data_IF_920943773202
#
_entry.id   IF_920943773202
#
_cell.length_a   1.000
_cell.length_b   1.000
_cell.length_c   1.000
_cell.angle_alpha   90.00
_cell.angle_beta   90.00
_cell.angle_gamma   90.00
#
_symmetry.space_group_name_H-M   'P 1'
#
loop_
_entity.id
_entity.type
_entity.pdbx_description
1 polymer ?
#
# COMPACT_ATOMS: atom_id res chain seq x y z
N UNK A 1 7.76 39.37 -21.51
CA UNK A 1 8.66 39.24 -21.19
C UNK A 1 9.03 37.30 -21.16
N UNK A 2 9.86 36.61 -21.93
CA UNK A 2 9.81 35.37 -21.49
C UNK A 2 10.75 35.25 -20.22
N UNK A 3 9.70 34.49 -19.60
CA UNK A 3 10.42 33.96 -17.62
C UNK A 3 11.00 32.50 -18.41
N UNK A 4 12.09 33.13 -18.49
CA UNK A 4 13.18 31.25 -18.55
C UNK A 4 12.91 30.85 -17.40
N UNK A 5 12.62 29.38 -17.30
CA UNK A 5 12.46 28.49 -16.81
C UNK A 5 13.15 28.75 -15.41
N UNK A 6 14.99 29.27 -15.64
CA UNK A 6 15.84 29.24 -14.55
C UNK A 6 15.25 30.49 -13.46
N UNK A 7 14.08 31.43 -13.76
CA UNK A 7 13.60 32.49 -13.04
C UNK A 7 12.51 31.65 -11.85
N UNK A 8 12.01 30.32 -12.52
CA UNK A 8 11.25 30.04 -11.27
C UNK A 8 11.70 28.65 -10.32
N UNK A 9 12.94 28.13 -10.59
CA UNK A 9 13.59 27.16 -9.96
C UNK A 9 14.73 26.84 -10.51
N UNK A 10 15.23 25.78 -9.85
CA UNK A 10 16.73 25.24 -10.67
C UNK A 10 16.45 24.37 -11.48
N UNK A 11 16.95 23.51 -12.11
CA UNK A 11 16.48 22.56 -13.29
C UNK A 11 16.36 21.53 -12.45
N UNK A 12 17.24 20.90 -11.69
CA UNK A 12 17.58 19.70 -10.86
C UNK A 12 15.76 19.99 -10.36
N UNK A 13 14.89 21.26 -9.52
CA UNK A 13 13.66 20.93 -8.82
C UNK A 13 12.96 20.73 -9.89
N UNK A 14 13.08 21.69 -11.15
CA UNK A 14 11.84 21.71 -12.13
C UNK A 14 11.61 19.90 -12.46
N UNK A 15 12.54 19.32 -12.73
CA UNK A 15 13.01 17.92 -13.35
C UNK A 15 12.01 16.70 -11.66
N UNK A 16 12.25 17.22 -10.58
CA UNK A 16 11.71 16.49 -9.44
C UNK A 16 9.89 16.30 -9.55
N UNK A 17 9.66 17.79 -10.05
CA UNK A 17 8.47 18.03 -10.14
C UNK A 17 7.10 16.87 -11.05
N UNK A 18 8.12 16.26 -11.97
CA UNK A 18 7.91 15.12 -12.64
C UNK A 18 6.84 13.61 -11.79
N UNK A 19 7.54 13.67 -10.43
CA UNK A 19 6.75 12.73 -9.54
C UNK A 19 5.34 13.18 -9.15
N UNK A 20 5.23 14.83 -9.28
CA UNK A 20 3.62 15.15 -8.80
C UNK A 20 2.21 14.40 -9.99
N UNK A 21 2.67 14.19 -11.04
CA UNK A 21 1.87 13.18 -12.09
C UNK A 21 1.83 11.96 -12.08
N UNK A 22 3.47 11.21 -11.84
CA UNK A 22 3.46 9.96 -11.80
C UNK A 22 2.87 9.45 -10.62
N UNK A 23 2.69 10.18 -9.04
CA UNK A 23 2.85 9.80 -7.89
C UNK A 23 0.81 10.15 -8.05
N UNK A 24 0.33 11.01 -8.81
CA UNK A 24 -0.92 11.15 -9.14
C UNK A 24 -1.48 10.13 -9.77
N UNK A 25 -0.94 9.27 -10.82
CA UNK A 25 -1.68 8.28 -11.33
C UNK A 25 -1.59 7.54 -10.54
N UNK A 26 -0.68 6.95 -9.83
CA UNK A 26 -0.25 5.86 -8.87
C UNK A 26 -1.32 6.12 -7.92
N UNK A 27 -1.70 6.87 -7.18
CA UNK A 27 -2.89 7.15 -6.03
C UNK A 27 -4.54 7.05 -6.85
N UNK A 28 -4.30 7.51 -8.59
CA UNK A 28 -5.83 6.79 -9.27
C UNK A 28 -5.76 5.76 -9.29
N UNK A 29 -4.86 5.08 -9.73
CA UNK A 29 -4.60 3.46 -9.83
C UNK A 29 -4.85 2.37 -8.84
N UNK A 30 -4.34 3.47 -7.60
CA UNK A 30 -4.33 2.87 -6.33
C UNK A 30 -5.65 2.86 -5.82
N UNK A 31 -6.36 3.47 -5.96
CA UNK A 31 -7.95 3.72 -5.95
C UNK A 31 -8.74 2.93 -7.38
N UNK A 32 -8.34 2.48 -8.37
CA UNK A 32 -8.93 2.05 -8.97
C UNK A 32 -8.51 0.19 -9.17
N UNK A 33 -7.75 -0.19 -8.51
CA UNK A 33 -6.95 -1.48 -8.81
C UNK A 33 -6.67 -2.13 -7.57
N UNK A 34 -6.57 -1.27 -6.48
CA UNK A 34 -5.37 -1.56 -5.54
C UNK A 34 -3.81 -1.58 -6.10
N UNK A 35 -3.57 -1.70 -7.32
CA UNK A 35 -2.32 -2.54 -7.18
C UNK A 35 -1.14 -1.50 -8.22
N UNK A 36 -0.37 -0.88 -7.94
CA UNK A 36 0.73 -0.10 -8.62
C UNK A 36 1.79 -0.74 -9.05
N UNK A 37 1.74 -1.11 -10.43
CA UNK A 37 3.21 -1.91 -10.84
C UNK A 37 4.58 -1.14 -10.81
N UNK A 38 4.89 -2.58 -9.79
CA UNK A 38 6.78 -2.34 -9.51
C UNK A 38 7.40 -0.91 -10.45
N UNK A 39 7.44 -1.37 -11.42
CA UNK A 39 7.96 -0.75 -12.96
C UNK A 39 7.96 0.83 -12.89
N UNK A 40 6.21 1.33 -12.17
CA UNK A 40 6.25 2.73 -12.03
C UNK A 40 7.53 3.65 -11.51
N UNK A 41 8.50 2.96 -10.47
CA UNK A 41 8.99 3.26 -9.45
C UNK A 41 10.86 3.49 -10.23
N UNK A 42 10.78 2.60 -11.03
CA UNK A 42 11.89 2.67 -11.88
C UNK A 42 12.49 4.27 -12.14
N UNK A 43 11.67 4.65 -13.24
CA UNK A 43 12.34 5.96 -13.90
C UNK A 43 12.25 6.93 -13.13
N UNK A 44 11.57 7.18 -11.83
CA UNK A 44 11.84 8.11 -10.97
C UNK A 44 12.82 7.86 -9.86
N UNK A 45 13.23 6.35 -9.23
CA UNK A 45 14.23 5.95 -8.96
C UNK A 45 15.63 6.37 -10.09
N UNK A 46 15.71 6.59 -11.01
CA UNK A 46 16.94 6.64 -11.95
C UNK A 46 17.02 8.08 -11.99
N UNK A 47 15.94 8.73 -12.16
CA UNK A 47 15.86 10.24 -12.25
C UNK A 47 16.40 10.93 -10.84
N UNK A 48 15.93 10.32 -9.62
CA UNK A 48 16.45 10.43 -8.37
C UNK A 48 18.02 10.44 -8.67
N UNK A 49 18.20 9.24 -8.81
CA UNK A 49 19.75 8.93 -8.62
C UNK A 49 20.66 10.05 -9.24
N UNK A 50 19.98 10.25 -10.96
CA UNK A 50 20.83 11.74 -11.78
C UNK A 50 20.92 12.80 -10.91
N UNK A 51 19.66 13.60 -10.55
CA UNK A 51 19.13 14.73 -9.77
C UNK A 51 20.39 14.87 -8.71
N UNK A 52 20.49 13.57 -7.45
CA UNK A 52 21.33 13.58 -6.34
C UNK A 52 22.93 13.32 -6.88
N UNK A 53 23.21 13.03 -7.69
CA UNK A 53 24.78 13.11 -8.17
C UNK A 53 25.15 14.31 -8.71
N UNK A 54 23.71 14.44 -8.92
CA UNK A 54 24.06 16.36 -9.78
C UNK A 54 24.44 17.45 -8.64
N UNK A 55 23.43 17.02 -7.42
CA UNK A 55 23.47 17.85 -6.33
C UNK A 55 24.87 17.67 -5.40
N UNK A 56 25.09 16.56 -5.33
CA UNK A 56 26.45 16.23 -4.65
C UNK A 56 27.59 16.63 -5.72
N UNK A 57 27.63 16.71 -6.93
CA UNK A 57 28.91 17.17 -7.77
C UNK A 57 28.91 18.70 -7.02
N UNK A 58 27.95 19.13 -7.44
CA UNK A 58 27.71 20.73 -7.15
C UNK A 58 28.38 21.39 -5.64
N UNK A 59 28.43 20.18 -4.26
CA UNK A 59 28.62 20.65 -3.11
C UNK A 59 29.74 20.06 -2.50
N UNK A 60 30.42 18.93 -3.02
CA UNK A 60 31.88 18.02 -3.33
C UNK A 60 32.97 18.97 -4.10
N UNK A 61 34.17 18.95 -2.90
CA UNK A 61 34.17 19.27 -1.44
C UNK A 61 33.58 20.51 -0.99
N UNK A 62 33.43 19.77 0.28
CA UNK A 62 32.05 21.50 1.17
C UNK A 62 33.14 22.14 1.70
N UNK A 63 32.95 23.45 0.68
CA UNK A 63 33.32 24.55 1.38
C UNK A 63 32.80 25.71 1.96
N UNK A 64 31.59 25.91 2.27
CA UNK A 64 30.51 26.50 3.04
C UNK A 64 29.94 25.65 3.70
N UNK A 65 29.09 26.63 4.72
CA UNK A 65 28.58 25.76 6.02
C UNK A 65 27.13 25.13 4.70
N UNK A 66 26.66 25.88 3.97
CA UNK A 66 25.50 25.37 3.23
C UNK A 66 25.59 24.20 2.74
N UNK A 67 26.79 23.95 1.98
CA UNK A 67 27.15 22.47 1.13
C UNK A 67 27.19 21.43 2.26
N UNK A 68 27.92 21.48 3.66
CA UNK A 68 27.62 20.86 4.90
C UNK A 68 26.34 20.41 5.45
N UNK A 69 25.07 21.50 5.15
CA UNK A 69 24.03 21.24 5.60
C UNK A 69 23.29 20.59 4.38
N UNK A 70 23.58 20.51 3.15
CA UNK A 70 22.97 19.67 2.30
C UNK A 70 23.36 18.11 2.56
N UNK A 71 24.83 18.33 2.70
CA UNK A 71 25.43 16.52 2.87
C UNK A 71 24.71 15.99 3.78
N UNK A 72 24.90 16.53 4.99
CA UNK A 72 23.70 15.94 6.10
C UNK A 72 22.52 16.17 6.01
N UNK A 73 21.52 16.95 5.43
CA UNK A 73 20.41 16.38 5.51
C UNK A 73 19.90 15.30 4.38
N UNK A 74 20.86 15.18 3.55
CA UNK A 74 20.94 14.17 2.35
C UNK A 74 21.21 13.08 2.99
N UNK A 75 22.54 12.68 3.97
CA UNK A 75 22.77 11.70 4.93
C UNK A 75 21.32 11.29 5.41
N UNK A 76 20.58 12.15 6.05
CA UNK A 76 19.77 11.98 6.56
C UNK A 76 18.68 11.89 5.83
N UNK A 77 18.32 11.86 5.31
CA UNK A 77 17.14 11.66 4.09
C UNK A 77 17.53 9.79 3.70
N UNK A 78 18.69 10.34 2.74
CA UNK A 78 18.97 8.09 3.17
C UNK A 78 19.26 7.20 4.16
N UNK A 79 20.02 7.85 4.89
CA UNK A 79 20.02 7.03 6.05
C UNK A 79 19.14 6.53 7.33
N UNK A 80 18.19 7.51 7.06
CA UNK A 80 16.65 7.27 7.94
C UNK A 80 15.59 7.04 7.28
N UNK A 81 15.04 8.12 5.88
CA UNK A 81 13.79 7.90 5.70
C UNK A 81 13.47 6.59 4.77
N UNK A 82 14.68 6.47 3.65
CA UNK A 82 14.41 5.20 3.55
C UNK A 82 14.64 3.68 4.05
N UNK A 83 15.60 3.48 5.22
CA UNK A 83 15.81 2.62 5.99
C UNK A 83 14.62 2.26 7.30
N UNK A 84 13.62 3.33 7.01
CA UNK A 84 12.38 3.62 7.54
C UNK A 84 11.68 3.04 7.11
N UNK A 85 11.91 3.16 5.69
CA UNK A 85 10.12 2.99 4.78
C UNK A 85 10.75 0.96 4.30
N UNK A 86 12.10 0.56 4.85
CA UNK A 86 12.55 -1.21 4.27
C UNK A 86 11.77 -1.19 5.75
N UNK A 87 12.06 -0.88 6.91
CA UNK A 87 11.83 -1.32 8.18
C UNK A 87 10.42 -1.30 8.09
N UNK A 88 9.38 -0.68 8.01
CA UNK A 88 7.79 -0.73 8.20
C UNK A 88 7.47 -1.67 7.23
N UNK A 89 7.99 -1.65 5.97
CA UNK A 89 7.93 -2.95 4.97
C UNK A 89 7.27 -4.41 5.38
N UNK A 90 9.09 -4.33 6.45
CA UNK A 90 9.56 -5.77 6.97
C UNK A 90 8.59 -5.80 7.97
N UNK A 91 7.93 -5.33 8.67
CA UNK A 91 7.50 -5.22 9.63
C UNK A 91 5.41 -5.25 9.49
N UNK A 92 5.54 -5.12 8.29
CA UNK A 92 3.94 -5.17 7.39
C UNK A 92 2.93 -3.65 7.73
N UNK A 93 3.82 -3.06 8.24
CA UNK A 93 3.24 -1.31 8.52
C UNK A 93 2.51 -0.98 7.20
N UNK A 94 2.94 -1.66 6.12
CA UNK A 94 1.99 -1.37 4.45
C UNK A 94 3.36 -1.89 3.27
N UNK A 95 1.61 -1.74 2.04
CA UNK A 95 2.97 -2.35 1.25
C UNK A 95 4.25 -2.58 0.52
N UNK A 96 4.91 -2.93 -0.10
CA UNK A 96 6.16 -2.87 -1.10
C UNK A 96 6.30 -2.48 -2.23
N UNK A 97 5.08 -2.01 -2.75
CA UNK A 97 4.69 -0.49 -3.69
C UNK A 97 4.79 0.90 -2.84
N UNK A 98 4.39 1.17 -1.45
CA UNK A 98 4.43 2.18 -1.03
C UNK A 98 5.81 2.19 -0.55
N UNK A 99 6.31 1.36 0.30
CA UNK A 99 8.02 1.14 0.72
C UNK A 99 9.07 1.90 -0.55
N UNK A 100 8.58 1.20 -1.62
CA UNK A 100 9.37 1.63 -2.87
C UNK A 100 9.81 3.24 -3.06
N UNK A 101 7.98 3.89 -3.06
CA UNK A 101 7.52 4.96 -3.28
C UNK A 101 8.20 5.59 -2.33
N UNK A 102 8.40 5.19 -1.43
CA UNK A 102 9.42 6.33 -0.15
C UNK A 102 10.50 6.30 -0.02
N UNK A 103 11.02 4.68 -0.60
CA UNK A 103 12.77 5.12 -0.77
C UNK A 103 13.06 6.18 -2.00
N UNK A 104 12.49 5.94 -3.09
CA UNK A 104 12.54 6.75 -4.25
C UNK A 104 12.01 8.34 -3.85
N UNK A 105 11.08 8.84 -3.58
CA UNK A 105 10.79 9.87 -2.66
C UNK A 105 12.25 10.54 -1.88
N UNK A 106 12.48 9.32 -0.97
CA UNK A 106 13.86 9.97 -0.50
C UNK A 106 15.12 10.47 -0.99
N UNK A 107 15.27 9.58 -1.98
CA UNK A 107 16.25 9.88 -3.19
C UNK A 107 16.35 11.04 -4.08
N UNK A 108 14.74 11.52 -4.51
CA UNK A 108 14.50 12.36 -5.25
C UNK A 108 14.18 13.91 -4.67
N UNK A 109 14.30 13.53 -3.43
CA UNK A 109 14.00 15.04 -2.26
C UNK A 109 14.62 14.85 -1.23
N UNK A 110 16.09 14.57 -1.06
CA UNK A 110 16.72 14.64 -0.33
C UNK A 110 16.73 16.24 0.70
N UNK A 111 16.85 17.14 -0.01
CA UNK A 111 16.53 18.44 0.52
C UNK A 111 15.30 19.05 0.31
N UNK A 112 14.82 20.68 0.42
CA UNK A 112 14.11 20.81 -0.02
C UNK A 112 13.79 21.85 -1.49
N UNK A 113 13.52 21.44 -2.18
CA UNK A 113 13.72 22.74 -3.73
C UNK A 113 12.67 24.03 -3.09
N UNK A 114 13.11 24.76 -3.83
CA UNK A 114 12.24 25.97 -3.87
C UNK A 114 12.11 26.80 -5.04
N UNK A 115 10.79 27.03 -4.94
CA UNK A 115 9.79 27.21 -6.50
C UNK A 115 9.05 28.61 -5.88
N UNK A 116 9.89 29.80 -7.49
CA UNK A 116 9.62 30.97 -6.84
C UNK A 116 8.44 31.44 -7.69
N UNK A 117 7.38 32.24 -7.48
CA UNK A 117 6.00 32.17 -7.97
C UNK A 117 6.08 34.14 -7.95
N UNK A 118 5.60 34.39 -8.26
CA UNK A 118 4.84 36.06 -8.03
C UNK A 118 4.93 36.27 -6.47
N UNK A 119 5.18 36.82 -5.88
CA UNK A 119 5.38 37.50 -4.32
C UNK A 119 5.23 36.41 -3.20
N UNK A 120 5.57 34.93 -3.59
CA UNK A 120 5.85 33.94 -2.88
C UNK A 120 6.59 32.65 -3.38
N UNK A 121 7.62 32.29 -2.47
CA UNK A 121 8.40 31.37 -2.49
C UNK A 121 7.71 30.26 -1.59
N UNK A 122 7.92 28.88 -2.22
CA UNK A 122 7.38 27.79 -1.87
C UNK A 122 8.56 27.28 -2.06
N UNK A 123 8.16 25.70 -0.71
CA UNK A 123 7.61 25.57 0.06
C UNK A 123 6.96 26.40 0.93
N UNK A 124 5.79 27.48 2.03
CA UNK A 124 6.12 28.36 2.97
C UNK A 124 6.40 28.20 3.74
N UNK A 125 6.46 26.78 4.68
CA UNK A 125 6.68 26.64 5.49
C UNK A 125 7.71 25.21 5.95
N UNK A 126 9.09 26.19 5.78
CA UNK A 126 9.89 24.78 6.39
C UNK A 126 10.45 24.89 7.32
N UNK A 127 10.73 23.64 7.99
CA UNK A 127 11.20 22.84 9.03
C UNK A 127 12.47 23.10 9.28
N UNK A 128 13.22 23.31 10.40
CA UNK A 128 14.97 23.32 10.57
C UNK A 128 15.46 22.70 10.38
N UNK A 129 14.76 21.05 10.17
CA UNK A 129 15.86 20.04 9.89
C UNK A 129 16.02 20.56 8.80
N UNK A 130 15.23 20.36 7.76
CA UNK A 130 15.20 21.07 6.31
C UNK A 130 15.17 19.42 5.13
N UNK A 131 14.40 18.38 5.77
CA UNK A 131 15.06 17.24 5.07
C UNK A 131 13.45 17.12 4.28
N UNK A 132 13.32 17.55 2.92
CA UNK A 132 12.03 17.30 2.43
C UNK A 132 11.17 16.18 2.37
N UNK A 133 12.17 14.59 2.12
CA UNK A 133 11.78 13.35 2.08
C UNK A 133 11.03 12.92 3.55
N UNK A 134 11.27 13.50 4.59
CA UNK A 134 10.86 13.43 6.22
C UNK A 134 9.78 14.43 6.33
N UNK A 135 9.71 15.33 5.67
CA UNK A 135 7.97 16.57 5.91
C UNK A 135 7.05 15.32 4.60
N UNK A 136 7.42 15.23 3.22
CA UNK A 136 6.21 14.28 2.84
C UNK A 136 5.94 13.17 3.72
N UNK A 137 6.43 12.46 4.76
CA UNK A 137 6.43 11.28 5.06
C UNK A 137 5.17 11.80 6.53
N UNK A 138 5.42 12.80 7.04
CA UNK A 138 4.96 13.44 8.49
C UNK A 138 3.39 13.66 7.76
N UNK A 139 3.72 14.47 6.67
CA UNK A 139 2.38 15.15 5.67
C UNK A 139 1.47 13.61 5.87
N UNK A 140 2.01 12.88 4.92
CA UNK A 140 1.69 11.38 4.31
C UNK A 140 0.90 10.55 5.72
N UNK A 141 1.78 10.75 6.35
CA UNK A 141 0.70 10.11 8.23
C UNK A 141 0.03 11.00 8.55
N UNK A 142 -0.17 12.36 8.90
CA UNK A 142 -0.93 12.95 9.12
C UNK A 142 -2.28 13.00 8.14
N UNK A 143 -1.75 13.30 7.18
CA UNK A 143 -3.73 12.79 6.40
C UNK A 143 -3.93 11.91 5.79
N UNK A 144 -3.29 10.78 6.25
CA UNK A 144 -3.54 9.07 6.28
C UNK A 144 -4.59 8.88 7.47
N UNK A 145 -4.13 9.48 8.78
CA UNK A 145 -5.00 9.39 9.74
C UNK A 145 -6.28 9.89 9.50
N UNK A 146 -6.76 10.32 8.61
CA UNK A 146 -7.89 10.74 8.19
C UNK A 146 -9.24 9.55 7.54
N UNK A 147 -8.39 8.48 7.09
CA UNK A 147 -8.52 7.27 6.83
C UNK A 147 -9.46 6.56 8.03
N UNK A 148 -8.71 5.76 9.32
CA UNK A 148 -8.99 5.24 10.03
C UNK A 148 -10.08 6.02 10.83
N UNK A 149 -10.16 7.07 11.45
CA UNK A 149 -11.21 8.02 11.85
C UNK A 149 -12.52 8.50 10.84
N UNK A 150 -12.34 8.16 9.62
CA UNK A 150 -13.37 8.30 8.81
C UNK A 150 -14.09 7.12 8.88
N UNK A 151 -13.00 5.83 8.56
CA UNK A 151 -13.86 4.42 9.01
C UNK A 151 -15.00 4.64 10.17
N UNK A 152 -14.20 5.26 11.46
CA UNK A 152 -14.22 5.20 13.03
C UNK A 152 -16.14 5.89 12.86
N UNK A 153 -15.55 7.14 12.37
CA UNK A 153 -17.03 7.38 12.42
C UNK A 153 -18.82 7.07 11.49
N UNK A 154 -17.75 6.44 10.44
CA UNK A 154 -18.87 5.81 9.73
C UNK A 154 -19.60 4.14 10.11
N UNK A 155 -19.24 3.91 11.09
CA UNK A 155 -18.63 2.66 11.98
C UNK A 155 -20.04 3.37 13.26
N UNK A 156 -19.21 4.44 13.79
CA UNK A 156 -20.29 5.16 14.92
C UNK A 156 -21.87 5.32 14.45
N UNK A 157 -21.38 5.93 13.30
CA UNK A 157 -22.94 6.38 12.76
C UNK A 157 -23.62 5.52 12.06
N UNK A 158 -23.23 4.06 12.00
CA UNK A 158 -24.42 2.29 11.70
C UNK A 158 -24.64 1.81 12.73
N UNK A 159 -23.45 2.24 13.96
CA UNK A 159 -23.67 2.21 15.34
C UNK A 159 -23.32 0.30 15.34
N UNK A 160 -21.97 0.47 14.36
CA UNK A 160 -20.93 -1.01 14.28
C UNK A 160 -20.23 -0.95 15.08
N UNK A 161 -20.50 -1.60 17.00
CA UNK A 161 -19.04 -0.77 17.64
C UNK A 161 -18.19 -2.64 17.69
N UNK A 162 -17.06 -2.52 17.53
CA UNK A 162 -15.93 -3.86 17.46
C UNK A 162 -14.97 -3.29 17.64
N UNK A 163 -14.10 -4.19 18.59
CA UNK A 163 -12.56 -3.69 18.97
C UNK A 163 -12.02 -3.35 17.64
N UNK A 164 -12.28 -3.97 16.44
CA UNK A 164 -12.07 -3.63 14.98
C UNK A 164 -12.16 -2.70 14.20
N UNK A 165 -13.53 -1.96 14.74
CA UNK A 165 -14.15 -0.10 13.94
C UNK A 165 -13.41 0.66 13.73
N UNK A 166 -12.29 0.84 14.10
CA UNK A 166 -10.78 2.01 13.78
C UNK A 166 -10.78 1.38 12.32
N UNK A 167 -10.91 0.18 11.91
CA UNK A 167 -9.72 -0.31 11.20
C UNK A 167 -10.52 -1.32 10.23
N UNK A 168 -11.80 -1.20 10.29
CA UNK A 168 -12.36 -2.24 9.70
C UNK A 168 -13.80 -1.79 9.21
N UNK A 169 -14.91 -2.35 8.40
CA UNK A 169 -16.07 -1.97 8.25
C UNK A 169 -16.98 -3.29 7.97
N UNK A 170 -18.20 -3.50 8.36
CA UNK A 170 -19.18 -4.46 8.40
C UNK A 170 -19.51 -4.89 6.72
N UNK A 171 -19.33 -5.74 6.31
CA UNK A 171 -19.65 -6.17 4.84
C UNK A 171 -19.87 -7.63 4.60
N UNK A 172 -21.12 -7.36 3.96
CA UNK A 172 -21.97 -9.23 3.42
C UNK A 172 -20.82 -9.92 3.01
N UNK A 173 -20.79 -11.46 3.29
CA UNK A 173 -20.21 -12.80 3.08
C UNK A 173 -20.35 -12.48 1.10
N UNK A 174 -20.98 -12.35 0.95
CA UNK A 174 -21.74 -12.66 -1.03
C UNK A 174 -20.80 -11.64 -1.23
N UNK A 175 -20.37 -10.06 -0.93
CA UNK A 175 -19.60 -9.23 -1.23
C UNK A 175 -17.58 -9.53 -1.35
N UNK A 176 -17.70 -10.17 -0.45
CA UNK A 176 -16.02 -10.55 -0.20
C UNK A 176 -15.32 -10.79 -1.37
N UNK A 177 -16.14 -11.65 -2.57
CA UNK A 177 -15.48 -12.17 -3.84
C UNK A 177 -15.25 -11.15 -4.78
N UNK A 178 -15.53 -9.54 -4.30
CA UNK A 178 -15.18 -8.48 -4.72
C UNK A 178 -14.32 -7.52 -4.28
N UNK A 179 -14.69 -7.52 -2.83
CA UNK A 179 -14.01 -6.93 -1.72
C UNK A 179 -12.17 -7.32 -2.26
N UNK A 180 -11.92 -5.95 -1.49
CA UNK A 180 -10.69 -6.17 -1.75
C UNK A 180 -9.95 -5.94 0.24
N UNK A 181 -9.04 -6.39 0.18
CA UNK A 181 -8.34 -6.31 2.17
C UNK A 181 -8.23 -7.95 2.98
N UNK A 182 -8.42 -7.53 4.21
CA UNK A 182 -8.78 -8.92 4.65
C UNK A 182 -9.86 -8.99 5.88
N UNK A 183 -10.23 -10.53 6.04
CA UNK A 183 -10.92 -10.92 7.19
C UNK A 183 -10.09 -10.04 8.27
N UNK A 184 -11.05 -9.57 9.35
CA UNK A 184 -10.86 -9.32 10.75
C UNK A 184 -11.08 -9.94 12.03
N UNK A 185 -11.81 -10.97 11.56
CA UNK A 185 -12.36 -12.21 12.29
C UNK A 185 -11.82 -13.28 12.22
N UNK A 186 -11.66 -14.11 13.09
CA UNK A 186 -11.89 -15.63 13.30
C UNK A 186 -12.94 -16.37 13.88
N UNK A 187 -13.22 -17.50 14.06
CA UNK A 187 -13.82 -18.06 14.73
C UNK A 187 -14.27 -17.75 16.02
N UNK A 188 -13.21 -17.59 16.75
CA UNK A 188 -13.13 -17.08 18.51
C UNK A 188 -13.35 -15.56 19.05
N UNK A 189 -13.05 -14.40 17.26
CA UNK A 189 -13.48 -13.38 18.17
C UNK A 189 -12.45 -12.61 16.85
N UNK A 190 -11.32 -11.66 17.13
CA UNK A 190 -10.78 -10.30 15.88
C UNK A 190 -9.84 -10.70 15.98
N UNK A 191 -8.74 -10.37 14.52
CA UNK A 191 -7.78 -10.88 13.87
C UNK A 191 -7.52 -9.36 13.64
N UNK A 192 -6.15 -8.76 13.31
CA UNK A 192 -5.53 -8.27 12.21
C UNK A 192 -4.73 -8.69 11.08
N UNK A 193 -4.58 -9.99 11.04
CA UNK A 193 -3.89 -10.69 10.41
C UNK A 193 -4.61 -12.10 10.09
N UNK A 194 -6.17 -11.79 9.88
CA UNK A 194 -6.64 -12.90 8.83
C UNK A 194 -6.93 -12.74 7.48
N UNK A 195 -7.16 -14.15 7.22
CA UNK A 195 -7.37 -14.25 5.42
C UNK A 195 -7.44 -13.03 4.71
N UNK A 196 -6.73 -13.25 3.47
CA UNK A 196 -6.51 -12.35 2.55
C UNK A 196 -7.41 -12.51 1.90
N UNK A 197 -8.33 -11.10 1.31
CA UNK A 197 -9.60 -11.88 -0.01
C UNK A 197 -9.03 -11.79 -1.32
N UNK A 198 -7.66 -11.79 -1.37
CA UNK A 198 -6.82 -12.05 -2.70
C UNK A 198 -6.82 -13.35 -2.72
N UNK A 199 -6.17 -14.05 -1.22
CA UNK A 199 -5.97 -15.38 -0.96
C UNK A 199 -6.92 -16.34 -1.29
N UNK A 200 -8.05 -15.57 -0.48
CA UNK A 200 -9.33 -16.63 -0.81
C UNK A 200 -9.75 -16.79 -2.35
N UNK A 201 -9.58 -15.83 -2.72
CA UNK A 201 -10.21 -15.55 -4.37
C UNK A 201 -9.32 -16.45 -5.34
N UNK A 202 -7.95 -16.75 -4.52
CA UNK A 202 -6.40 -17.57 -5.21
C UNK A 202 -7.44 -18.60 -4.83
N UNK A 203 -7.76 -19.16 -3.65
CA UNK A 203 -8.18 -20.55 -3.19
C UNK A 203 -9.43 -21.27 -4.05
N UNK A 204 -10.48 -20.57 -4.37
CA UNK A 204 -11.70 -20.80 -4.38
C UNK A 204 -11.36 -20.89 -6.06
N UNK A 205 -10.36 -20.07 -6.84
CA UNK A 205 -10.39 -20.62 -8.32
C UNK A 205 -9.73 -21.79 -8.58
N UNK A 206 -8.49 -22.13 -7.26
CA UNK A 206 -7.58 -23.11 -7.26
C UNK A 206 -8.89 -24.33 -6.97
N UNK A 207 -9.47 -24.15 -6.30
CA UNK A 207 -10.88 -25.46 -6.15
C UNK A 207 -11.62 -25.54 -6.76
N UNK A 208 -11.86 -24.48 -8.12
CA UNK A 208 -12.59 -24.11 -9.10
C UNK A 208 -14.18 -24.28 -8.48
N UNK A 209 -14.21 -23.71 -7.72
CA UNK A 209 -15.44 -23.34 -6.80
C UNK A 209 -15.71 -22.19 -6.71
N UNK A 210 -17.28 -21.59 -6.35
CA UNK A 210 -17.44 -20.28 -5.73
C UNK A 210 -17.80 -19.72 -4.29
N UNK A 211 -17.67 -19.06 -3.84
CA UNK A 211 -17.51 -18.79 -2.68
C UNK A 211 -19.34 -18.47 -2.13
N UNK A 212 -20.34 -18.80 -3.13
CA UNK A 212 -21.45 -19.02 -2.75
C UNK A 212 -21.73 -20.26 -2.90
N UNK A 213 -21.10 -21.29 -3.60
CA UNK A 213 -21.51 -23.14 -3.78
C UNK A 213 -20.33 -23.51 -2.14
N UNK A 214 -19.41 -23.18 -1.77
CA UNK A 214 -18.52 -23.09 -0.79
C UNK A 214 -19.59 -23.25 0.19
N UNK A 215 -20.04 -22.60 0.45
CA UNK A 215 -21.53 -21.55 1.57
C UNK A 215 -22.58 -22.53 1.05
N UNK A 216 -22.53 -22.99 0.09
CA UNK A 216 -24.18 -24.31 -0.04
C UNK A 216 -23.95 -25.67 0.46
N UNK A 217 -22.53 -26.16 0.54
CA UNK A 217 -22.05 -27.11 1.45
C UNK A 217 -20.58 -27.33 1.92
N UNK A 218 -20.71 -26.54 2.79
CA UNK A 218 -19.55 -26.25 3.44
C UNK A 218 -18.77 -27.52 4.15
N UNK A 219 -19.66 -28.71 4.60
CA UNK A 219 -19.17 -29.58 5.04
C UNK A 219 -18.26 -30.59 4.30
N UNK A 220 -18.74 -30.62 2.67
CA UNK A 220 -18.20 -31.05 1.51
C UNK A 220 -16.99 -30.56 1.09
N UNK A 221 -17.26 -29.12 1.26
CA UNK A 221 -16.02 -28.64 1.01
C UNK A 221 -15.08 -28.44 2.37
N UNK A 222 -15.20 -28.87 3.17
CA UNK A 222 -14.44 -29.24 4.54
C UNK A 222 -13.41 -30.48 3.96
N UNK A 223 -14.01 -31.39 3.62
CA UNK A 223 -13.57 -32.63 2.95
C UNK A 223 -12.20 -32.58 2.56
N UNK A 224 -11.02 -33.08 2.59
CA UNK A 224 -9.77 -32.83 1.71
C UNK A 224 -10.23 -33.27 0.59
N UNK A 225 -10.69 -34.69 0.70
CA UNK A 225 -10.86 -35.92 -0.31
C UNK A 225 -11.50 -35.01 -1.54
N UNK A 226 -12.45 -34.44 -0.93
CA UNK A 226 -13.37 -33.68 -2.61
C UNK A 226 -12.36 -32.60 -3.72
N UNK A 227 -11.05 -32.49 -2.67
CA UNK A 227 -10.46 -31.52 -4.29
C UNK A 227 -9.85 -33.01 -4.99
N UNK A 228 -10.87 -33.06 -6.30
CA UNK A 228 -10.81 -33.04 -7.67
C UNK A 228 -9.13 -32.71 -8.54
N UNK A 229 -9.64 -31.89 -9.61
CA UNK A 229 -9.07 -31.61 -11.02
C UNK A 229 -9.19 -30.07 -10.13
N UNK A 230 -7.31 -29.87 -9.82
CA UNK A 230 -7.42 -28.37 -9.57
C UNK A 230 -6.75 -27.39 -10.97
N UNK A 231 -6.96 -25.78 -10.46
CA UNK A 231 -6.62 -24.82 -11.71
C UNK A 231 -5.89 -24.08 -10.99
N UNK A 232 -5.56 -23.11 -12.15
CA UNK A 232 -4.54 -22.13 -12.14
C UNK A 232 -5.12 -21.08 -10.80
N UNK A 233 -4.48 -20.23 -9.68
CA UNK A 233 -5.11 -19.81 -8.75
C UNK A 233 -5.06 -18.14 -9.19
N UNK A 234 -3.98 -17.92 -10.00
CA UNK A 234 -4.23 -16.43 -10.58
C UNK A 234 -3.31 -15.82 -9.77
N UNK A 235 -3.78 -14.31 -10.05
CA UNK A 235 -2.75 -13.57 -8.56
C UNK A 235 -4.04 -12.90 -7.59
N UNK A 236 -5.12 -13.69 -7.60
CA UNK A 236 -6.29 -13.53 -7.08
C UNK A 236 -7.28 -11.77 -7.17
N UNK A 237 -6.66 -11.27 -8.28
CA UNK A 237 -7.63 -10.22 -8.75
C UNK A 237 -9.02 -10.15 -9.08
N UNK A 238 -9.48 -9.23 -8.83
CA UNK A 238 -11.34 -9.16 -9.29
C UNK A 238 -11.55 -9.32 -10.51
N UNK A 239 -11.18 -8.72 -10.90
CA UNK A 239 -11.03 -9.02 -12.67
C UNK A 239 -10.52 -9.64 -13.54
N UNK A 240 -9.90 -11.14 -13.08
CA UNK A 240 -9.05 -11.91 -13.61
C UNK A 240 -10.13 -13.02 -14.65
N UNK A 241 -11.69 -13.13 -14.12
CA UNK A 241 -12.65 -13.92 -14.46
C UNK A 241 -13.55 -13.02 -15.42
N UNK A 242 -13.16 -12.00 -16.25
CA UNK A 242 -14.04 -11.81 -17.15
C UNK A 242 -13.85 -12.30 -18.57
N UNK A 243 -13.14 -13.04 -18.79
CA UNK A 243 -12.68 -13.48 -20.20
C UNK A 243 -12.03 -15.12 -20.39
N UNK A 244 -11.72 -15.83 -18.89
CA UNK A 244 -11.31 -17.20 -19.52
C UNK A 244 -12.77 -18.31 -19.06
N UNK A 245 -12.83 -19.46 -19.91
CA UNK A 245 -13.23 -20.11 -19.86
C UNK A 245 -12.54 -21.16 -19.01
N UNK A 246 -13.12 -22.21 -18.54
CA UNK A 246 -12.48 -23.10 -17.19
C UNK A 246 -10.53 -23.54 -18.39
N UNK A 247 -11.27 -23.51 -19.42
CA UNK A 247 -10.24 -24.02 -20.47
C UNK A 247 -9.06 -22.91 -21.00
N UNK A 248 -9.36 -21.71 -20.57
CA UNK A 248 -8.01 -20.71 -20.12
C UNK A 248 -7.51 -20.45 -18.92
N UNK A 249 -6.97 -21.55 -18.23
CA UNK A 249 -6.51 -21.08 -17.35
C UNK A 249 -6.16 -22.93 -17.25
N UNK A 250 -4.56 -23.35 -17.10
CA UNK A 250 -3.72 -24.41 -17.48
C UNK A 250 -4.21 -25.51 -17.48
N UNK A 251 -4.05 -26.57 -18.05
CA UNK A 251 -4.77 -27.83 -17.65
C UNK A 251 -4.55 -28.77 -16.43
N UNK A 252 -5.37 -29.67 -16.22
CA UNK A 252 -5.47 -30.14 -14.57
C UNK A 252 -3.91 -30.50 -14.59
N UNK A 253 -3.74 -30.22 -13.20
CA UNK A 253 -2.06 -31.19 -12.65
C UNK A 253 -2.90 -32.53 -12.32
N UNK A 254 -2.41 -33.27 -12.23
CA UNK A 254 -2.66 -34.86 -11.66
C UNK A 254 -2.86 -34.43 -9.93
N UNK A 255 -4.17 -35.56 -9.49
CA UNK A 255 -4.43 -35.57 -8.61
C UNK A 255 -3.15 -35.70 -7.40
N UNK A 256 -2.66 -34.66 -6.19
CA UNK A 256 -1.95 -34.78 -5.18
C UNK A 256 -2.29 -36.27 -4.30
N UNK A 257 -1.41 -36.71 -3.53
CA UNK A 257 -1.96 -37.69 -2.03
C UNK A 257 -2.66 -36.93 -1.25
N UNK A 258 -3.79 -36.91 -1.07
CA UNK A 258 -4.76 -36.59 -0.32
C UNK A 258 -4.36 -36.98 1.14
N UNK A 259 -4.01 -35.66 2.12
CA UNK A 259 -3.91 -35.56 3.77
C UNK A 259 -5.30 -36.11 4.25
N UNK A 260 -5.67 -36.89 5.63
CA UNK A 260 -6.67 -36.80 5.97
C UNK A 260 -6.93 -35.91 6.96
N UNK A 261 -5.47 -34.74 7.48
CA UNK A 261 -5.55 -34.41 8.30
C UNK A 261 -5.56 -32.45 7.88
N UNK A 262 -5.96 -32.67 6.29
CA UNK A 262 -6.22 -31.06 6.13
C UNK A 262 -7.18 -30.77 5.45
N UNK A 263 -7.97 -30.28 6.65
CA UNK A 263 -9.63 -29.33 6.41
C UNK A 263 -9.74 -28.33 5.60
N UNK A 264 -10.55 -28.41 4.48
CA UNK A 264 -10.42 -27.39 3.44
C UNK A 264 -8.79 -27.82 2.65
N UNK A 265 -8.64 -28.23 2.45
CA UNK A 265 -7.13 -28.93 1.51
C UNK A 265 -6.42 -27.40 1.36
N UNK A 266 -6.18 -26.89 2.66
CA UNK A 266 -5.34 -25.41 3.03
C UNK A 266 -3.74 -26.09 2.80
N UNK A 267 -3.11 -26.87 3.45
CA UNK A 267 -2.07 -27.34 3.38
C UNK A 267 -1.55 -27.25 1.37
N UNK A 268 -2.76 -28.62 0.92
CA UNK A 268 -2.46 -28.74 -0.22
C UNK A 268 -2.66 -27.40 -1.51
N UNK A 269 -3.72 -26.83 -1.33
CA UNK A 269 -3.48 -25.58 -1.76
C UNK A 269 -1.85 -24.72 -1.79
N UNK A 270 -1.83 -24.05 -0.45
CA UNK A 270 -0.59 -23.55 -0.05
C UNK A 270 0.79 -24.29 -0.67
N UNK A 271 0.98 -25.22 -0.84
CA UNK A 271 2.32 -26.10 -1.37
C UNK A 271 1.88 -26.13 -3.13
N UNK A 272 0.76 -26.10 -3.36
CA UNK A 272 0.54 -26.58 -5.13
C UNK A 272 0.72 -24.92 -6.17
N UNK A 273 0.52 -23.71 -5.00
CA UNK A 273 0.94 -22.40 -5.79
C UNK A 273 1.93 -21.81 -5.90
N UNK A 274 1.96 -21.31 -6.49
CA UNK A 274 3.90 -20.70 -7.26
C UNK A 274 4.11 -19.61 -6.25
N UNK A 275 4.63 -19.34 -5.18
CA UNK A 275 4.96 -18.61 -4.41
C UNK A 275 4.08 -18.32 -3.05
N UNK A 276 3.53 -17.12 -3.03
CA UNK A 276 2.87 -17.24 -1.35
C UNK A 276 1.26 -16.82 -1.38
N UNK A 277 0.72 -16.87 -0.80
CA UNK A 277 -0.72 -16.59 -1.33
C UNK A 277 -1.29 -15.34 0.00
N UNK A 278 -0.68 -13.98 -0.15
CA UNK A 278 -0.05 -12.57 0.93
C UNK A 278 0.16 -13.02 1.80
N UNK A 279 0.85 -13.81 2.48
CA UNK A 279 1.18 -13.80 3.68
C UNK A 279 -0.09 -14.56 4.67
N UNK A 280 -0.97 -15.49 3.76
CA UNK A 280 -1.94 -16.08 4.50
C UNK A 280 -1.53 -18.13 4.40
N UNK A 281 -1.05 -18.46 5.44
CA UNK A 281 -1.12 -19.77 5.66
C UNK A 281 -2.10 -20.74 6.22
N UNK A 282 -1.57 -21.81 6.15
CA UNK A 282 -3.05 -22.61 6.45
C UNK A 282 -3.85 -22.60 7.34
N UNK A 283 -3.58 -22.61 8.63
CA UNK A 283 -4.23 -22.03 9.69
C UNK A 283 -4.86 -20.78 9.59
N UNK A 284 -4.42 -19.50 9.15
CA UNK A 284 -5.34 -18.40 8.81
C UNK A 284 -6.55 -18.61 7.40
N UNK A 285 -5.99 -19.75 6.57
CA UNK A 285 -7.09 -20.25 5.79
C UNK A 285 -8.12 -20.85 6.02
N UNK A 286 -8.06 -21.90 6.73
CA UNK A 286 -8.94 -22.64 7.65
C UNK A 286 -9.52 -21.87 8.56
N UNK A 287 -9.28 -20.80 8.93
CA UNK A 287 -10.53 -19.54 10.31
C UNK A 287 -11.05 -19.16 9.47
N UNK A 288 -10.37 -18.40 8.28
CA UNK A 288 -11.20 -17.44 7.47
C UNK A 288 -12.10 -18.14 6.75
N UNK A 289 -12.05 -19.61 6.12
CA UNK A 289 -13.05 -19.80 5.22
C UNK A 289 -14.15 -20.11 6.46
N UNK A 290 -13.81 -21.02 7.42
CA UNK A 290 -15.10 -21.58 8.29
C UNK A 290 -15.62 -20.69 9.21
N UNK A 291 -15.10 -18.78 9.09
CA UNK A 291 -15.88 -17.67 9.40
C UNK A 291 -16.51 -17.35 7.77
N UNK A 292 -16.26 -17.75 6.36
CA UNK A 292 -17.26 -17.34 5.35
C UNK A 292 -18.29 -17.85 5.48
N UNK A 293 -17.93 -19.33 5.83
CA UNK A 293 -19.15 -20.22 5.73
C UNK A 293 -20.46 -20.18 6.50
N UNK A 294 -20.10 -19.71 8.10
CA UNK A 294 -21.06 -19.66 8.77
C UNK A 294 -21.78 -18.89 9.23
N UNK A 295 -21.38 -17.46 8.86
CA UNK A 295 -21.40 -15.93 9.44
C UNK A 295 -21.90 -15.15 7.90
N UNK A 296 -22.82 -14.56 7.72
CA UNK A 296 -23.63 -13.36 6.89
C UNK A 296 -22.88 -12.36 6.82
N UNK A 297 -22.34 -11.53 7.73
CA UNK A 297 -22.00 -10.45 7.89
C UNK A 297 -20.53 -10.61 9.18
N UNK A 298 -19.35 -10.10 7.88
CA UNK A 298 -18.13 -9.77 8.44
C UNK A 298 -17.31 -8.46 8.51
N UNK A 299 -16.16 -8.50 9.49
CA UNK A 299 -15.67 -7.77 9.27
C UNK A 299 -14.34 -7.50 8.52
N UNK A 300 -14.43 -6.40 7.92
CA UNK A 300 -12.91 -6.53 6.69
C UNK A 300 -12.41 -4.96 6.83
N UNK A 301 -11.13 -5.62 6.65
CA UNK A 301 -10.19 -4.38 7.11
C UNK A 301 -10.06 -3.57 5.43
N UNK A 302 -10.68 -2.49 5.17
CA UNK A 302 -10.49 -1.86 3.45
C UNK A 302 -8.57 -1.38 3.67
N UNK A 303 -8.35 -2.29 2.50
CA UNK A 303 -6.45 -2.08 2.47
C UNK A 303 -6.67 -0.75 2.27
N UNK A 304 -5.66 0.16 3.41
CA UNK A 304 -5.38 1.68 2.92
C UNK A 304 -4.49 2.15 1.80
N UNK A 305 -5.23 2.89 0.64
CA UNK A 305 -4.39 3.08 -0.09
C UNK A 305 -2.89 4.26 0.61
N UNK A 306 -1.88 3.58 0.86
CA UNK A 306 -0.92 4.63 1.32
C UNK A 306 -0.68 5.46 0.15
N UNK A 307 -0.57 5.11 -0.87
CA UNK A 307 0.02 6.44 -2.58
C UNK A 307 -1.42 7.31 -2.21
N UNK A 308 -2.67 7.29 -1.93
CA UNK A 308 -3.11 8.25 -1.98
C UNK A 308 -2.89 9.61 -1.32
N UNK A 309 -2.91 9.40 0.37
CA UNK A 309 -2.07 10.39 1.05
C UNK A 309 -1.07 10.84 1.10
N UNK A 310 0.05 10.10 0.45
CA UNK A 310 1.33 10.27 0.16
C UNK A 310 1.55 11.15 -0.92
N UNK A 311 0.63 11.05 -1.97
CA UNK A 311 0.38 12.02 -3.42
C UNK A 311 0.26 13.29 -2.34
N UNK A 312 -1.13 13.28 -1.72
CA UNK A 312 -1.42 14.77 -0.84
C UNK A 312 -0.48 15.37 0.01
N UNK A 313 0.16 14.30 0.82
CA UNK A 313 1.12 14.71 1.59
C UNK A 313 2.70 15.35 0.28
N UNK A 314 3.43 14.83 -0.72
CA UNK A 314 4.01 15.36 -1.53
C UNK A 314 3.33 16.85 -2.31
N UNK A 315 2.32 17.02 -2.51
CA UNK A 315 1.83 18.24 -2.80
C UNK A 315 1.80 18.92 -2.01
N UNK A 316 1.25 18.51 -0.52
CA UNK A 316 0.89 20.00 0.51
C UNK A 316 2.32 20.20 0.84
N UNK A 317 3.22 19.29 0.67
CA UNK A 317 4.94 19.53 1.04
C UNK A 317 5.73 20.67 -0.18
N UNK A 318 5.17 20.43 -1.65
CA UNK A 318 5.83 21.15 -2.12
C UNK A 318 4.87 22.76 -2.43
N UNK A 319 3.73 22.97 -1.90
CA UNK A 319 3.45 24.29 -1.86
C UNK A 319 3.29 24.61 -0.29
N UNK A 320 2.26 23.94 0.66
CA UNK A 320 2.56 24.37 1.66
C UNK A 320 4.06 24.30 2.81
N UNK A 321 4.30 23.05 2.55
CA UNK A 321 5.79 22.77 2.99
C UNK A 321 4.66 21.59 4.65
N UNK A 322 6.05 21.78 5.57
CA UNK A 322 5.05 20.69 6.51
C UNK A 322 4.18 21.32 7.61
N UNK A 323 3.23 20.29 7.40
CA UNK A 323 1.98 20.98 7.79
C UNK A 323 1.17 20.74 9.68
N UNK A 324 2.28 19.68 10.04
CA UNK A 324 2.46 19.74 11.16
C UNK A 324 3.08 20.71 12.30
N UNK A 325 4.56 21.06 11.44
CA UNK A 325 4.76 22.19 12.00
C UNK A 325 4.21 23.36 11.98
N UNK A 326 3.46 23.75 10.70
CA UNK A 326 2.49 24.72 10.09
C UNK A 326 1.46 25.11 11.63
N UNK A 327 1.07 23.82 11.69
CA UNK A 327 -0.63 23.85 12.76
C UNK A 327 -0.03 23.98 13.92
N UNK A 328 1.16 23.01 14.78
CA UNK A 328 1.66 23.51 15.78
C UNK A 328 2.39 25.14 15.94
N UNK A 329 2.82 25.74 14.74
CA UNK A 329 3.09 26.80 15.02
C UNK A 329 1.66 28.15 14.97
N UNK A 330 0.63 27.66 14.18
CA UNK A 330 -0.72 28.59 14.47
C UNK A 330 -1.43 27.94 15.90
N UNK A 331 -0.89 27.03 16.64
CA UNK A 331 -1.52 26.92 18.09
C UNK A 331 -0.76 27.49 19.31
N UNK A 332 0.72 28.41 18.43
CA UNK A 332 1.73 28.90 19.18
C UNK A 332 2.79 28.09 20.49
N UNK A 333 2.71 26.79 19.26
CA UNK A 333 3.51 25.47 20.24
C UNK A 333 4.96 25.64 19.73
N UNK A 334 5.07 26.62 18.80
CA UNK A 334 6.42 26.82 18.21
C UNK A 334 7.02 28.21 18.14
#
# INVERSE_FOLDING_TARGET
>A
MPTSLTTLASLPDLLRLLAVPVLGWAAYRDIQTRRVPNRTWLPLGVLGLILLAVDLWAVVPPTTFTDRLVLLRTAISLGFVAPLAYLFWRLGGFGGADAKALIVLAVLFPTFPTYFLPGVALPVVVPTLGVFSMTILTNTVVLGLAYPLGVALRNVLRRDFAPVMLLGHRSEVVDLSEAHGRLMETTEGYTRSGLDLDALRMYLRWRGTTLADLRADPENHRDPTSVGETYEPTDGAVNAASGGQPSEFGGPHAPAEVTADDPWAAERFLDEIEGSAYGTDAETLREGLAVVTDRELVWVSPGIPFVVPMFLGLVAALTYGDLLVGLLGSLGLL
#
